data_IF_682194313788
#
_entry.id   IF_682194313788
#
_cell.length_a   1.000
_cell.length_b   1.000
_cell.length_c   1.000
_cell.angle_alpha   90.00
_cell.angle_beta   90.00
_cell.angle_gamma   90.00
#
_symmetry.space_group_name_H-M   'P 1'
#
loop_
_entity.id
_entity.type
_entity.pdbx_description
1 polymer ?
#
# COMPACT_ATOMS: atom_id res chain seq x y z
N UNK A 1 -18.60 1.56 66.69
CA UNK A 1 -17.43 2.10 65.93
C UNK A 1 -17.33 0.83 64.39
N UNK A 2 -17.79 0.09 64.39
CA UNK A 2 -17.91 -0.99 63.33
C UNK A 2 -18.65 -0.30 61.91
N UNK A 3 -20.02 0.73 62.25
CA UNK A 3 -20.48 0.87 61.54
C UNK A 3 -20.04 2.30 60.46
N UNK A 4 -19.12 3.01 61.44
CA UNK A 4 -18.87 4.25 60.09
C UNK A 4 -17.18 3.43 59.41
N UNK A 5 -16.88 2.78 60.04
CA UNK A 5 -15.87 1.65 59.41
C UNK A 5 -16.42 1.22 57.51
N UNK A 6 -17.36 1.06 57.75
CA UNK A 6 -18.11 0.18 56.34
C UNK A 6 -19.20 1.40 55.68
N UNK A 7 -18.95 2.38 55.97
CA UNK A 7 -19.80 4.00 55.33
C UNK A 7 -18.70 4.11 54.59
N UNK A 8 -16.93 4.13 54.57
CA UNK A 8 -15.87 4.75 54.48
C UNK A 8 -15.01 3.95 53.07
N UNK A 9 -15.62 2.38 53.82
CA UNK A 9 -14.92 1.70 52.31
C UNK A 9 -15.92 1.54 51.45
N UNK A 10 -17.14 2.03 51.37
CA UNK A 10 -18.03 2.18 50.02
C UNK A 10 -17.87 3.08 49.49
N UNK A 11 -17.50 4.60 50.00
CA UNK A 11 -16.93 5.56 49.85
C UNK A 11 -15.93 5.62 48.65
N UNK A 12 -14.29 4.85 48.92
CA UNK A 12 -13.53 4.92 48.76
C UNK A 12 -13.69 3.96 47.40
N UNK A 13 -14.74 2.58 47.21
CA UNK A 13 -14.74 2.13 45.83
C UNK A 13 -15.34 3.15 44.50
N UNK A 14 -16.34 3.70 45.12
CA UNK A 14 -16.56 4.84 44.17
C UNK A 14 -15.41 5.83 43.85
N UNK A 15 -14.95 5.88 44.35
CA UNK A 15 -14.04 6.94 44.08
C UNK A 15 -13.34 6.33 43.30
N UNK A 16 -12.95 5.36 43.37
CA UNK A 16 -11.69 4.49 42.66
C UNK A 16 -12.49 3.97 41.05
N UNK A 17 -13.81 3.67 41.16
CA UNK A 17 -14.51 3.12 39.90
C UNK A 17 -14.52 4.52 39.24
N UNK A 18 -14.81 5.73 39.77
CA UNK A 18 -14.42 7.55 39.22
C UNK A 18 -13.57 7.57 38.47
N UNK A 19 -12.44 7.15 38.97
CA UNK A 19 -10.64 7.60 38.64
C UNK A 19 -10.67 6.46 37.50
N UNK A 20 -11.15 5.42 37.29
CA UNK A 20 -11.05 4.70 36.09
C UNK A 20 -11.42 4.62 35.22
N UNK A 21 -12.99 5.26 35.23
CA UNK A 21 -13.55 5.64 33.95
C UNK A 21 -13.42 6.89 33.61
N UNK A 22 -12.87 8.10 34.65
CA UNK A 22 -11.91 9.16 34.23
C UNK A 22 -10.75 9.15 33.25
N UNK A 23 -9.90 7.95 33.40
CA UNK A 23 -8.55 7.61 32.68
C UNK A 23 -8.89 7.06 31.62
N UNK A 24 -10.39 6.49 31.53
CA UNK A 24 -10.75 5.73 30.06
C UNK A 24 -11.42 7.06 29.08
N UNK A 25 -11.93 7.87 29.59
CA UNK A 25 -12.35 9.05 29.24
C UNK A 25 -11.09 9.71 28.49
N UNK A 26 -10.35 10.37 29.07
CA UNK A 26 -9.34 10.86 28.84
C UNK A 26 -8.46 9.77 27.70
N UNK A 27 -8.61 8.95 27.87
CA UNK A 27 -7.57 8.23 26.82
C UNK A 27 -8.23 7.85 25.77
N UNK A 28 -9.23 7.93 25.40
CA UNK A 28 -10.48 7.18 24.54
C UNK A 28 -11.00 8.79 23.83
N UNK A 29 -11.22 9.51 24.86
CA UNK A 29 -12.17 11.11 23.74
C UNK A 29 -10.61 11.90 23.52
N UNK A 30 -9.86 12.07 24.71
CA UNK A 30 -8.61 13.18 24.50
C UNK A 30 -7.11 12.91 23.81
N UNK A 31 -6.84 11.86 23.62
CA UNK A 31 -5.53 11.25 23.62
C UNK A 31 -5.87 10.10 22.22
N UNK A 32 -6.86 10.84 21.57
CA UNK A 32 -6.65 10.31 20.00
C UNK A 32 -5.60 11.35 19.43
N UNK A 33 -4.42 10.32 19.65
CA UNK A 33 -3.21 11.25 18.98
C UNK A 33 -3.34 10.63 17.56
N UNK A 34 -3.35 11.69 16.45
CA UNK A 34 -3.29 10.82 15.20
C UNK A 34 -2.42 9.85 14.69
N UNK A 35 -3.16 8.51 14.59
CA UNK A 35 -2.31 7.14 14.10
C UNK A 35 -1.74 7.70 12.53
N UNK A 36 -1.46 9.02 12.26
CA UNK A 36 -0.88 9.35 10.97
C UNK A 36 0.58 8.55 10.68
N UNK A 37 1.34 8.81 11.93
CA UNK A 37 2.81 8.09 11.66
C UNK A 37 2.58 6.93 11.46
N UNK A 38 1.83 6.57 12.21
CA UNK A 38 1.78 4.46 12.06
C UNK A 38 1.02 4.61 10.00
N UNK A 39 0.54 5.25 9.99
CA UNK A 39 -0.06 5.21 8.52
C UNK A 39 0.66 5.15 7.40
N UNK A 40 1.75 6.29 7.69
CA UNK A 40 3.36 6.75 6.69
C UNK A 40 3.95 5.72 6.33
N UNK A 41 4.39 4.48 7.43
CA UNK A 41 5.14 3.45 7.10
C UNK A 41 4.72 2.23 6.63
N UNK A 42 3.44 2.05 7.20
CA UNK A 42 2.84 1.13 6.83
C UNK A 42 2.52 0.87 4.98
N UNK A 43 1.78 2.06 4.71
CA UNK A 43 1.41 2.41 3.04
C UNK A 43 2.87 2.19 2.34
N UNK A 44 4.18 2.83 2.89
CA UNK A 44 5.46 2.83 2.10
C UNK A 44 5.57 1.22 2.68
N UNK A 45 5.25 0.01 3.20
CA UNK A 45 5.88 -0.77 3.39
C UNK A 45 4.60 -2.06 2.36
N UNK A 46 3.58 -1.48 2.67
CA UNK A 46 2.20 -1.98 1.19
C UNK A 46 2.83 -1.96 0.09
N UNK A 47 3.40 -0.55 -0.58
CA UNK A 47 3.91 -0.36 -1.62
C UNK A 47 4.91 -1.20 -2.33
N UNK A 48 5.97 -1.01 -1.03
CA UNK A 48 6.98 -2.04 -1.68
C UNK A 48 6.87 -3.63 -1.53
N UNK A 49 5.77 -4.20 -0.75
CA UNK A 49 5.71 -5.36 -0.70
C UNK A 49 4.37 -5.83 -2.25
N UNK A 50 3.81 -4.96 -2.24
CA UNK A 50 3.18 -5.00 -3.46
C UNK A 50 4.04 -4.76 -4.62
N UNK A 51 4.58 -3.42 -4.86
CA UNK A 51 5.42 -4.14 -6.19
C UNK A 51 6.53 -5.04 -6.44
N UNK A 52 6.99 -5.63 -5.09
CA UNK A 52 8.34 -6.55 -4.95
C UNK A 52 7.29 -7.61 -5.44
N UNK A 53 5.97 -8.42 -5.06
CA UNK A 53 5.47 -9.87 -5.47
C UNK A 53 4.55 -9.24 -6.78
N UNK A 54 4.44 -7.92 -7.14
CA UNK A 54 3.51 -8.17 -8.99
C UNK A 54 4.97 -8.47 -9.49
N UNK A 55 6.22 -7.70 -9.45
CA UNK A 55 6.94 -8.13 -10.01
C UNK A 55 7.71 -9.46 -10.38
N UNK A 56 7.56 -9.89 -9.24
CA UNK A 56 7.87 -11.73 -8.84
C UNK A 56 6.81 -12.79 -9.65
N UNK A 57 5.80 -12.10 -10.03
CA UNK A 57 4.53 -12.98 -10.38
C UNK A 57 4.72 -13.83 -11.48
N UNK A 58 4.59 -14.71 -11.87
CA UNK A 58 4.23 -15.50 -12.92
C UNK A 58 3.52 -15.31 -13.66
N UNK A 59 3.42 -15.04 -15.31
CA UNK A 59 2.17 -14.97 -16.32
C UNK A 59 1.58 -16.52 -16.56
N UNK A 60 0.81 -17.22 -16.41
CA UNK A 60 0.44 -18.68 -16.55
C UNK A 60 -0.27 -18.73 -18.10
N UNK A 61 -0.30 -17.38 -18.48
CA UNK A 61 -0.84 -17.33 -19.99
C UNK A 61 -0.24 -16.57 -20.70
N UNK A 62 1.75 -16.71 -20.24
CA UNK A 62 2.39 -16.28 -20.93
C UNK A 62 3.96 -16.81 -20.72
N UNK A 63 3.52 -18.15 -20.74
CA UNK A 63 4.97 -18.46 -21.04
C UNK A 63 5.69 -18.59 -19.32
N UNK A 64 4.82 -18.75 -18.40
CA UNK A 64 5.22 -18.82 -17.25
C UNK A 64 6.33 -17.12 -17.12
N UNK A 65 6.45 -16.33 -17.70
CA UNK A 65 7.44 -14.75 -17.62
C UNK A 65 6.76 -14.19 -16.49
N UNK A 66 7.77 -13.53 -15.62
CA UNK A 66 7.45 -12.78 -14.39
C UNK A 66 7.11 -11.26 -15.31
N UNK A 67 6.30 -11.09 -14.58
CA UNK A 67 6.44 -9.51 -14.47
C UNK A 67 7.42 -8.76 -15.11
N UNK A 68 8.43 -8.62 -14.10
CA UNK A 68 9.84 -8.08 -14.77
C UNK A 68 10.34 -8.14 -16.16
N UNK A 69 10.31 -9.85 -16.58
CA UNK A 69 10.92 -9.84 -18.34
C UNK A 69 9.75 -9.33 -19.24
N UNK A 70 8.61 -9.07 -19.00
CA UNK A 70 7.66 -8.90 -19.81
C UNK A 70 7.34 -7.30 -19.29
N UNK A 71 7.88 -6.96 -18.85
CA UNK A 71 7.92 -5.03 -18.74
C UNK A 71 9.50 -4.49 -19.29
N UNK A 72 10.18 -5.49 -18.90
CA UNK A 72 11.59 -5.19 -20.12
C UNK A 72 11.54 -5.47 -21.34
N UNK A 73 10.77 -6.66 -21.89
CA UNK A 73 10.31 -6.73 -23.34
C UNK A 73 8.79 -5.33 -23.28
N UNK A 74 8.37 -5.30 -22.90
CA UNK A 74 7.69 -3.68 -23.14
C UNK A 74 8.53 -2.59 -23.60
N UNK A 75 9.78 -2.42 -22.53
CA UNK A 75 10.32 -1.51 -22.59
C UNK A 75 11.48 -1.69 -23.93
N UNK A 76 11.98 -2.46 -24.59
CA UNK A 76 12.77 -2.70 -25.55
C UNK A 76 12.42 -3.37 -26.60
N UNK A 77 11.30 -3.27 -27.30
CA UNK A 77 10.31 -3.83 -28.24
C UNK A 77 8.97 -4.18 -28.83
N UNK A 78 8.77 -5.02 -27.71
CA UNK A 78 7.41 -5.60 -27.43
C UNK A 78 7.62 -6.79 -28.36
N UNK A 79 8.40 -7.22 -28.45
CA UNK A 79 9.16 -8.50 -29.37
C UNK A 79 7.53 -9.91 -28.42
N UNK A 80 7.11 -9.82 -27.08
CA UNK A 80 6.98 -10.88 -26.96
C UNK A 80 5.11 -10.77 -26.35
N UNK A 81 4.49 -11.53 -27.38
CA UNK A 81 2.80 -11.38 -27.33
C UNK A 81 2.29 -12.54 -26.63
N UNK A 82 1.47 -12.51 -25.42
CA UNK A 82 1.05 -12.85 -24.51
C UNK A 82 -0.61 -13.14 -25.36
N UNK A 83 -0.75 -14.26 -26.36
CA UNK A 83 -1.98 -14.45 -26.81
C UNK A 83 -2.08 -13.36 -27.81
N UNK A 84 -2.90 -12.44 -27.69
CA UNK A 84 -3.57 -12.06 -28.76
C UNK A 84 -3.30 -10.36 -28.15
N UNK A 85 -2.50 -10.13 -27.39
CA UNK A 85 -1.38 -8.92 -26.82
C UNK A 85 -0.64 -9.02 -26.37
N UNK A 86 -0.07 -7.49 -26.74
CA UNK A 86 1.67 -7.40 -26.56
C UNK A 86 1.90 -7.31 -25.08
N UNK A 87 3.53 -7.67 -24.43
CA UNK A 87 3.66 -7.51 -23.45
C UNK A 87 3.72 -6.60 -22.29
N UNK A 88 3.36 -4.89 -23.14
CA UNK A 88 2.74 -4.11 -22.43
C UNK A 88 1.58 -3.92 -21.72
N UNK A 89 0.47 -4.24 -22.60
CA UNK A 89 -1.09 -4.44 -22.16
C UNK A 89 -1.28 -5.92 -21.40
N UNK A 90 -0.65 -6.55 -21.94
CA UNK A 90 -0.43 -8.03 -20.66
C UNK A 90 -0.32 -7.20 -19.24
N UNK A 91 0.68 -6.20 -19.35
CA UNK A 91 1.30 -6.11 -17.92
C UNK A 91 0.11 -5.04 -17.20
N UNK A 92 0.24 -4.43 -18.01
CA UNK A 92 -1.50 -2.89 -17.79
C UNK A 92 -2.55 -3.75 -17.04
N UNK A 93 -2.94 -4.77 -18.31
CA UNK A 93 -4.59 -5.62 -17.75
C UNK A 93 -4.37 -6.57 -16.10
N UNK A 94 -3.02 -7.28 -16.31
CA UNK A 94 -3.00 -8.16 -15.13
C UNK A 94 -2.65 -7.00 -14.15
N UNK A 95 -1.91 -5.89 -13.93
CA UNK A 95 -1.44 -4.86 -12.45
C UNK A 95 -3.04 -4.81 -12.30
N UNK A 96 -3.92 -4.32 -13.26
CA UNK A 96 -5.08 -2.97 -13.11
C UNK A 96 -6.21 -4.24 -11.98
N UNK A 97 -6.22 -5.79 -12.65
CA UNK A 97 -6.70 -6.65 -11.99
C UNK A 97 -6.31 -6.94 -11.03
N UNK A 98 -5.01 -6.98 -10.41
CA UNK A 98 -4.50 -7.41 -9.13
C UNK A 98 -4.66 -6.00 -8.33
N UNK A 99 -4.37 -5.49 -8.86
CA UNK A 99 -4.65 -3.52 -7.84
C UNK A 99 -6.32 -3.45 -7.41
N UNK A 100 -6.82 -3.85 -8.74
CA UNK A 100 -8.71 -3.66 -8.05
C UNK A 100 -8.75 -5.03 -7.51
N UNK A 101 -8.24 -6.25 -7.66
CA UNK A 101 -8.59 -6.79 -6.33
C UNK A 101 -8.03 -7.14 -5.28
N UNK A 102 -7.31 -6.07 -4.75
CA UNK A 102 -6.45 -6.19 -3.31
C UNK A 102 -6.79 -4.21 -3.00
N UNK A 103 -5.80 -3.40 -3.49
CA UNK A 103 -5.81 -1.88 -3.23
C UNK A 103 -7.12 -1.08 -3.32
N UNK A 104 -8.07 -1.68 -4.29
CA UNK A 104 -9.26 -0.68 -4.60
C UNK A 104 -10.59 -1.58 -3.54
N UNK A 105 -9.88 -2.87 -2.95
CA UNK A 105 -11.08 -3.71 -2.24
C UNK A 105 -10.69 -2.77 -0.55
N UNK A 106 -9.18 -2.12 -0.30
CA UNK A 106 -8.66 -2.08 0.96
C UNK A 106 -9.00 -0.42 1.07
N UNK A 107 -9.70 0.21 -0.18
CA UNK A 107 -10.22 1.69 -0.55
C UNK A 107 -8.76 2.66 -0.61
N UNK A 108 -7.92 1.69 -1.03
CA UNK A 108 -6.30 2.81 -0.95
C UNK A 108 -6.27 3.54 -2.05
N UNK A 109 -6.19 4.75 -2.16
CA UNK A 109 -5.66 5.61 -3.76
C UNK A 109 -4.10 4.66 -3.73
N UNK A 110 -4.22 4.71 -5.21
CA UNK A 110 -2.64 4.34 -5.42
C UNK A 110 -2.70 5.67 -7.01
N UNK A 111 -1.29 5.04 -7.35
CA UNK A 111 -0.56 5.36 -8.69
C UNK A 111 0.17 4.35 -8.82
N UNK A 112 0.44 3.63 -10.11
CA UNK A 112 1.21 3.11 -10.58
C UNK A 112 2.02 3.38 -12.10
N UNK A 113 3.57 3.38 -12.23
CA UNK A 113 4.25 3.90 -12.99
C UNK A 113 5.15 2.89 -13.25
N UNK A 114 4.96 2.80 -14.57
CA UNK A 114 6.19 1.30 -15.26
C UNK A 114 6.86 2.87 -16.45
N UNK A 115 8.10 3.38 -16.52
CA UNK A 115 8.60 4.31 -17.62
C UNK A 115 10.19 3.81 -17.51
N UNK A 116 10.57 4.30 -18.68
CA UNK A 116 11.79 4.08 -19.21
C UNK A 116 12.36 5.94 -19.24
N UNK A 117 11.50 6.63 -19.88
CA UNK A 117 11.66 8.28 -19.64
C UNK A 117 10.46 8.61 -18.67
N UNK A 118 10.66 9.39 -17.70
CA UNK A 118 9.76 10.42 -16.71
C UNK A 118 8.69 11.07 -17.34
N UNK A 119 8.81 11.42 -18.61
CA UNK A 119 7.66 12.26 -19.28
C UNK A 119 6.69 10.85 -20.43
N UNK A 120 7.15 10.17 -20.21
CA UNK A 120 6.88 9.35 -21.28
C UNK A 120 6.36 7.55 -20.91
N UNK A 121 5.43 7.76 -20.00
CA UNK A 121 5.33 6.07 -19.31
C UNK A 121 4.63 5.15 -20.02
N UNK A 122 5.37 3.82 -19.88
CA UNK A 122 5.28 2.93 -20.62
C UNK A 122 3.55 2.14 -20.16
N UNK A 123 3.45 2.75 -19.21
CA UNK A 123 2.28 1.99 -18.36
C UNK A 123 1.74 2.92 -17.32
N UNK A 124 0.40 3.81 -16.86
CA UNK A 124 -0.01 4.05 -15.69
C UNK A 124 -0.95 3.77 -15.40
N UNK A 125 -1.26 3.20 -14.28
CA UNK A 125 -2.59 2.82 -13.36
C UNK A 125 -2.48 3.66 -12.34
N UNK A 126 -4.11 3.83 -12.00
CA UNK A 126 -4.38 5.13 -11.24
C UNK A 126 -4.86 6.67 -11.19
N UNK A 127 -4.84 7.10 -10.08
CA UNK A 127 -4.67 8.58 -10.04
C UNK A 127 -3.80 9.19 -8.94
N UNK A 128 -3.02 10.32 -9.91
CA UNK A 128 -2.25 10.89 -9.61
C UNK A 128 -2.54 11.45 -7.57
N UNK A 129 -1.32 11.46 -6.96
CA UNK A 129 -1.46 11.45 -5.33
C UNK A 129 -1.00 12.65 -5.54
N UNK A 130 -1.87 13.70 -5.40
CA UNK A 130 -1.29 15.30 -5.56
C UNK A 130 -0.75 15.38 -4.50
N UNK A 131 -0.12 15.09 -2.90
CA UNK A 131 0.23 15.24 -1.90
C UNK A 131 0.77 14.20 -0.99
N UNK A 132 1.72 14.31 -0.05
CA UNK A 132 1.66 12.91 0.70
C UNK A 132 1.54 11.37 0.25
N UNK A 133 2.62 11.70 -0.91
CA UNK A 133 2.76 9.71 -1.61
C UNK A 133 3.98 9.45 -0.38
N UNK A 134 3.83 7.92 -0.57
CA UNK A 134 4.79 7.24 -0.42
C UNK A 134 5.28 6.83 -1.27
N UNK A 135 6.62 6.22 -1.96
CA UNK A 135 6.77 5.51 -3.27
C UNK A 135 7.82 4.45 -2.83
N UNK A 136 7.56 2.96 -3.65
CA UNK A 136 8.66 2.16 -3.74
C UNK A 136 9.21 2.30 -5.17
N UNK A 137 10.49 2.63 -5.38
CA UNK A 137 10.80 3.00 -6.98
C UNK A 137 11.59 1.52 -6.85
N UNK A 138 11.59 0.84 -7.88
CA UNK A 138 12.61 -0.53 -8.46
C UNK A 138 12.86 -0.32 -9.55
N UNK A 139 14.22 -0.18 -9.85
CA UNK A 139 14.96 -0.17 -10.92
C UNK A 139 15.30 -1.57 -12.15
N UNK A 140 14.48 -1.68 -13.06
CA UNK A 140 15.07 -2.84 -13.75
C UNK A 140 15.74 -2.61 -14.79
N UNK A 141 16.88 -3.54 -15.24
CA UNK A 141 17.95 -3.21 -16.20
C UNK A 141 17.20 -3.77 -17.56
N UNK A 142 17.76 -3.53 -18.43
CA UNK A 142 17.41 -3.08 -20.07
C UNK A 142 18.46 -3.33 -21.10
N UNK A 143 18.64 -3.47 -21.91
CA UNK A 143 19.37 -3.54 -22.62
C UNK A 143 20.10 -1.92 -23.26
N UNK A 144 20.99 -1.65 -22.56
CA UNK A 144 21.80 -0.11 -22.69
C UNK A 144 20.41 0.87 -21.61
N UNK A 145 19.67 0.46 -21.46
CA UNK A 145 19.29 1.67 -19.96
C UNK A 145 18.49 0.75 -18.98
N UNK A 146 18.34 1.55 -18.45
CA UNK A 146 17.43 1.31 -16.58
C UNK A 146 16.12 1.66 -16.94
N UNK A 147 15.10 1.34 -16.98
CA UNK A 147 13.48 1.53 -16.57
C UNK A 147 13.25 1.07 -15.53
N UNK A 148 11.86 2.71 -14.70
CA UNK A 148 11.79 2.19 -13.67
C UNK A 148 10.27 1.63 -13.31
N UNK A 149 9.88 0.92 -12.49
CA UNK A 149 8.75 0.79 -11.77
C UNK A 149 8.61 1.91 -10.15
N UNK A 150 7.24 2.06 -10.46
CA UNK A 150 6.81 3.01 -9.20
C UNK A 150 5.70 2.45 -8.75
N UNK A 151 5.29 2.59 -7.47
CA UNK A 151 4.25 2.24 -6.70
C UNK A 151 3.65 3.16 -5.75
N UNK A 152 2.68 4.41 -5.77
CA UNK A 152 2.93 5.35 -5.02
C UNK A 152 1.15 4.91 -4.49
N UNK A 153 1.42 4.79 -3.08
CA UNK A 153 -0.04 4.68 -2.15
C UNK A 153 -0.21 6.38 -2.30
N UNK A 154 -1.54 6.77 -1.87
CA UNK A 154 -1.97 7.85 -1.67
C UNK A 154 -2.16 7.83 0.00
N UNK A 155 -1.37 8.73 0.72
CA UNK A 155 -1.83 8.79 2.31
C UNK A 155 -3.35 9.64 2.72
#
# INVERSE_FOLDING_TARGET
MKRAQMEILGLAVVVVIILVATIFIVRFLVLKTPVEYRKGFVSAEIASNMLNTFLKTAAKDCSQLTMTELLQDCAQGKSITCGTVHSCEFVELTAKKIFKDTLDKWSMKYEFLAYADANSPLVKIGKPCPADKRSKLFPIPISGATMYTKLEICA
#
